data_IF_325762815685
#
_entry.id   IF_325762815685
#
_cell.length_a   1.000
_cell.length_b   1.000
_cell.length_c   1.000
_cell.angle_alpha   90.00
_cell.angle_beta   90.00
_cell.angle_gamma   90.00
#
_symmetry.space_group_name_H-M   'P 1'
#
loop_
_entity.id
_entity.type
_entity.pdbx_description
1 polymer ?
#
# COMPACT_ATOMS: atom_id res chain seq x y z
N UNK A 1 33.69 -37.71 16.77
CA UNK A 1 33.32 -36.41 16.73
C UNK A 1 33.32 -36.34 15.29
N UNK A 2 34.49 -36.26 14.63
CA UNK A 2 34.54 -35.80 12.96
C UNK A 2 33.73 -37.01 12.11
N UNK A 3 34.03 -38.20 12.28
CA UNK A 3 33.33 -39.20 11.45
C UNK A 3 31.50 -39.23 11.46
N UNK A 4 31.04 -38.62 12.62
CA UNK A 4 29.49 -38.66 13.21
C UNK A 4 29.15 -37.41 12.54
N UNK A 5 29.90 -36.43 12.63
CA UNK A 5 29.31 -35.28 12.17
C UNK A 5 29.58 -35.47 10.19
N UNK A 6 29.96 -35.85 10.42
CA UNK A 6 30.14 -36.02 8.05
C UNK A 6 28.97 -37.38 8.13
N UNK A 7 28.89 -38.11 8.89
CA UNK A 7 27.57 -38.91 9.04
C UNK A 7 25.87 -38.16 9.06
N UNK A 8 26.13 -37.43 9.53
CA UNK A 8 25.01 -36.38 9.93
C UNK A 8 24.81 -35.37 8.74
N UNK A 9 26.34 -34.88 8.11
CA UNK A 9 25.54 -34.17 6.98
C UNK A 9 25.59 -34.99 5.60
N UNK A 10 25.82 -35.95 5.54
CA UNK A 10 25.74 -36.85 4.54
C UNK A 10 23.91 -37.20 4.23
N UNK A 11 23.78 -37.36 5.72
CA UNK A 11 22.13 -37.79 5.79
C UNK A 11 20.97 -36.77 5.80
N UNK A 12 21.42 -35.59 5.74
CA UNK A 12 21.09 -34.13 5.51
C UNK A 12 21.09 -33.93 3.68
N UNK A 13 21.89 -34.59 3.03
CA UNK A 13 22.29 -33.87 2.12
C UNK A 13 21.32 -35.17 1.07
N UNK A 14 21.48 -36.49 1.15
CA UNK A 14 21.38 -37.64 0.77
C UNK A 14 19.92 -38.12 0.98
N UNK A 15 19.18 -37.47 2.04
CA UNK A 15 17.91 -37.97 2.13
C UNK A 15 16.84 -36.50 2.37
N UNK A 16 16.87 -35.87 3.07
CA UNK A 16 16.24 -34.36 3.66
C UNK A 16 16.71 -33.90 2.54
N UNK A 17 17.79 -33.16 2.12
CA UNK A 17 17.32 -32.52 0.26
C UNK A 17 16.48 -33.33 -0.75
N UNK A 18 16.19 -34.14 -0.88
CA UNK A 18 15.42 -34.95 -1.92
C UNK A 18 14.53 -34.74 -1.24
N UNK A 19 13.80 -35.44 -0.15
CA UNK A 19 12.53 -34.99 0.26
C UNK A 19 11.84 -33.83 0.03
N UNK A 20 12.70 -32.52 0.85
CA UNK A 20 12.19 -31.14 0.84
C UNK A 20 11.50 -30.76 -1.01
N UNK A 21 12.91 -31.41 -1.93
CA UNK A 21 12.48 -30.73 -2.62
C UNK A 21 11.24 -32.09 -3.77
N UNK A 22 11.20 -32.96 -3.35
CA UNK A 22 9.93 -33.82 -3.65
C UNK A 22 8.51 -33.05 -2.94
N UNK A 23 8.81 -32.95 -2.21
CA UNK A 23 7.35 -32.18 -0.73
C UNK A 23 6.93 -30.74 -1.77
N UNK A 24 8.00 -30.16 -2.12
CA UNK A 24 7.48 -28.70 -2.59
C UNK A 24 7.17 -29.13 -4.09
N UNK A 25 7.63 -30.23 -4.95
CA UNK A 25 7.12 -30.17 -6.21
C UNK A 25 5.46 -30.62 -6.13
N UNK A 26 5.56 -31.62 -5.27
CA UNK A 26 4.16 -31.78 -5.22
C UNK A 26 3.30 -30.86 -4.61
N UNK A 27 3.68 -30.07 -3.29
CA UNK A 27 2.89 -28.66 -3.02
C UNK A 27 2.94 -27.85 -4.35
N UNK A 28 3.32 -27.59 -5.21
CA UNK A 28 3.38 -26.72 -6.66
C UNK A 28 2.83 -27.27 -6.87
N UNK A 29 2.47 -28.70 -7.78
CA UNK A 29 1.68 -29.43 -8.32
C UNK A 29 0.22 -29.24 -8.23
N UNK A 30 0.20 -29.76 -7.18
CA UNK A 30 -0.79 -29.64 -6.66
C UNK A 30 -2.09 -28.10 -6.43
N UNK A 31 -1.28 -27.35 -6.14
CA UNK A 31 -1.57 -26.11 -5.86
C UNK A 31 -1.58 -24.86 -6.90
N UNK A 32 -1.10 -25.29 -8.03
CA UNK A 32 -0.25 -24.12 -8.73
C UNK A 32 -1.92 -23.88 -9.82
N UNK A 33 -2.73 -24.99 -9.97
CA UNK A 33 -3.84 -24.20 -10.76
C UNK A 33 -4.95 -23.65 -9.99
N UNK A 34 -5.00 -23.97 -8.69
CA UNK A 34 -5.98 -23.64 -8.00
C UNK A 34 -5.43 -22.07 -7.80
N UNK A 35 -3.81 -21.31 -7.71
CA UNK A 35 -3.41 -20.16 -6.99
C UNK A 35 -2.95 -19.85 -8.53
N UNK A 36 -3.12 -20.15 -9.75
CA UNK A 36 -2.95 -19.31 -11.12
C UNK A 36 -4.09 -18.35 -11.02
N UNK A 37 -3.37 -17.11 -10.88
CA UNK A 37 -4.52 -15.76 -10.96
C UNK A 37 -4.08 -15.01 -12.24
N UNK A 38 -3.14 -15.87 -13.24
CA UNK A 38 -2.17 -14.85 -14.37
C UNK A 38 -3.35 -14.22 -15.08
N UNK A 39 -4.35 -15.04 -15.53
CA UNK A 39 -5.58 -14.32 -16.06
C UNK A 39 -7.15 -13.52 -15.32
N UNK A 40 -6.99 -13.28 -13.89
CA UNK A 40 -7.82 -12.64 -13.28
C UNK A 40 -7.58 -11.36 -13.25
N UNK A 41 -8.43 -10.33 -13.90
CA UNK A 41 -8.80 -9.20 -14.12
C UNK A 41 -9.35 -8.59 -12.15
N UNK A 42 -9.88 -9.47 -11.41
CA UNK A 42 -10.41 -9.07 -10.22
C UNK A 42 -9.80 -7.76 -9.42
N UNK A 43 -8.39 -7.75 -9.56
CA UNK A 43 -7.93 -6.47 -9.18
C UNK A 43 -8.02 -5.32 -9.97
N UNK A 44 -8.46 -5.70 -11.27
CA UNK A 44 -8.28 -4.47 -12.17
C UNK A 44 -9.75 -3.74 -12.16
N UNK A 45 -11.04 -4.71 -12.11
CA UNK A 45 -12.24 -4.16 -12.46
C UNK A 45 -12.28 -3.87 -10.56
N UNK A 46 -11.95 -4.09 -9.76
CA UNK A 46 -11.95 -3.53 -8.30
C UNK A 46 -11.69 -2.07 -8.47
N UNK A 47 -10.23 -2.06 -9.01
CA UNK A 47 -9.98 -0.53 -8.89
C UNK A 47 -10.57 0.42 -10.12
N UNK A 48 -11.05 -0.63 -11.35
CA UNK A 48 -12.51 0.54 -11.96
C UNK A 48 -13.37 0.88 -11.41
N UNK A 49 -13.80 0.14 -10.95
CA UNK A 49 -15.31 0.04 -10.40
C UNK A 49 -14.97 1.29 -9.42
N UNK A 50 -14.15 1.10 -8.23
CA UNK A 50 -13.45 1.98 -7.48
C UNK A 50 -13.75 3.43 -7.73
N UNK A 51 -13.07 3.71 -8.83
CA UNK A 51 -12.65 5.43 -9.75
C UNK A 51 -14.06 5.39 -10.29
N UNK A 52 -14.48 4.68 -11.19
CA UNK A 52 -15.63 5.07 -11.75
C UNK A 52 -16.60 5.42 -11.18
N UNK A 53 -17.23 5.34 -9.66
CA UNK A 53 -18.06 5.82 -9.03
C UNK A 53 -17.58 7.08 -7.90
N UNK A 54 -16.00 7.34 -8.05
CA UNK A 54 -15.55 8.83 -7.56
C UNK A 54 -16.72 9.77 -8.07
N UNK A 55 -16.75 10.94 -7.60
CA UNK A 55 -16.91 12.22 -7.87
C UNK A 55 -15.62 12.91 -8.90
N UNK A 56 -16.20 13.78 -9.69
CA UNK A 56 -15.35 13.78 -10.05
C UNK A 56 -14.33 15.39 -9.81
N UNK A 57 -13.41 15.46 -9.92
CA UNK A 57 -12.00 16.15 -9.65
C UNK A 57 -12.21 15.94 -7.70
N UNK A 58 -12.60 14.80 -7.04
CA UNK A 58 -12.54 14.33 -6.16
C UNK A 58 -10.92 14.20 -4.97
N UNK A 59 -11.18 14.08 -3.81
CA UNK A 59 -9.81 13.93 -3.37
C UNK A 59 -9.85 13.15 -2.40
N UNK A 60 -9.39 11.68 -2.40
CA UNK A 60 -9.35 10.62 -1.87
C UNK A 60 -8.07 10.42 -0.76
N UNK A 61 -8.83 10.38 0.22
CA UNK A 61 -7.55 8.85 1.55
C UNK A 61 -7.67 7.67 1.19
N UNK A 62 -6.75 6.86 1.08
CA UNK A 62 -6.84 5.45 0.66
C UNK A 62 -5.91 5.17 1.76
N UNK A 63 -6.22 3.83 2.02
CA UNK A 63 -5.68 3.04 2.96
C UNK A 63 -5.84 1.40 2.77
N UNK A 64 -4.87 0.43 2.40
CA UNK A 64 -4.35 -0.55 2.25
C UNK A 64 -3.74 -0.73 0.89
N UNK A 65 -3.12 -1.83 0.93
CA UNK A 65 -1.94 -2.16 -0.56
C UNK A 65 -2.72 -2.16 -1.70
N UNK A 66 -4.09 -3.06 -1.76
CA UNK A 66 -4.45 -3.55 -2.80
C UNK A 66 -5.02 -1.97 -3.01
N UNK A 67 -5.71 -1.30 -2.77
CA UNK A 67 -6.38 0.07 -2.60
C UNK A 67 -5.31 1.04 -3.73
N UNK A 68 -4.31 1.66 -2.53
CA UNK A 68 -3.48 2.07 -2.74
C UNK A 68 -2.63 2.14 -4.49
N UNK A 69 -2.56 0.78 -4.34
CA UNK A 69 -1.16 0.37 -5.83
C UNK A 69 -2.45 -0.06 -7.15
N UNK A 70 -3.55 -0.42 -6.81
CA UNK A 70 -4.16 -0.68 -7.81
C UNK A 70 -5.23 0.56 -8.41
N UNK A 71 -4.94 2.04 -7.59
CA UNK A 71 -5.43 3.11 -8.42
C UNK A 71 -3.93 4.17 -8.97
N UNK A 72 -2.63 3.28 -8.17
CA UNK A 72 -1.51 3.87 -8.65
C UNK A 72 -0.90 3.51 -9.84
N UNK A 73 -1.28 2.28 -10.17
CA UNK A 73 -1.23 1.55 -11.76
C UNK A 73 -2.47 1.81 -12.88
N UNK A 74 -3.61 2.12 -12.27
CA UNK A 74 -5.02 2.34 -13.50
C UNK A 74 -4.29 4.21 -13.62
N UNK A 75 -3.73 4.82 -13.08
CA UNK A 75 -3.53 6.57 -13.20
C UNK A 75 -2.44 6.70 -13.81
N UNK A 76 -1.28 5.87 -13.78
CA UNK A 76 0.13 6.01 -14.20
C UNK A 76 -0.21 5.11 -15.39
N UNK A 77 -0.33 4.34 -15.73
CA UNK A 77 0.13 3.24 -16.87
C UNK A 77 -1.33 3.47 -17.56
N UNK A 78 -2.89 3.61 -16.74
CA UNK A 78 -3.91 3.35 -17.83
C UNK A 78 -4.47 4.38 -18.25
N UNK A 79 -4.33 5.99 -17.44
CA UNK A 79 -4.52 7.17 -17.53
C UNK A 79 -6.10 6.68 -17.20
N UNK A 80 -6.68 5.85 -16.53
CA UNK A 80 -7.68 6.29 -16.02
C UNK A 80 -8.25 7.40 -14.47
N UNK A 81 -8.77 8.23 -15.34
CA UNK A 81 -9.66 9.02 -13.86
C UNK A 81 -8.29 9.65 -13.45
N UNK A 82 -7.43 10.42 -14.16
CA UNK A 82 -6.13 11.45 -13.19
C UNK A 82 -6.76 12.47 -13.11
N UNK A 83 -8.12 12.68 -12.99
CA UNK A 83 -8.60 13.99 -12.39
C UNK A 83 -8.84 13.48 -11.00
N UNK A 84 -8.89 12.71 -10.42
CA UNK A 84 -9.05 12.24 -9.02
C UNK A 84 -7.69 12.46 -8.37
N UNK A 85 -7.41 12.73 -6.92
CA UNK A 85 -6.47 12.99 -6.55
C UNK A 85 -5.95 11.97 -5.29
N UNK A 86 -5.60 10.92 -4.95
CA UNK A 86 -5.57 10.11 -4.02
C UNK A 86 -4.52 10.70 -3.14
N UNK A 87 -4.27 10.18 -2.01
CA UNK A 87 -3.64 10.17 -1.00
C UNK A 87 -3.09 8.98 0.12
N UNK A 88 -2.14 7.81 0.05
CA UNK A 88 -2.02 7.13 0.57
C UNK A 88 -1.23 7.08 2.24
N UNK A 89 -2.23 6.64 2.94
CA UNK A 89 -2.34 6.88 4.14
C UNK A 89 -1.09 6.81 5.31
N UNK A 90 -0.58 5.59 4.51
CA UNK A 90 0.77 4.87 5.23
C UNK A 90 1.73 5.39 4.52
N UNK A 91 2.27 6.09 3.26
CA UNK A 91 2.79 6.52 2.57
C UNK A 91 3.56 8.00 2.91
N UNK A 92 2.33 8.96 3.74
CA UNK A 92 2.17 9.77 4.29
C UNK A 92 2.94 10.29 5.66
N UNK A 93 3.52 9.35 6.03
CA UNK A 93 3.84 8.94 7.31
C UNK A 93 5.77 8.97 7.59
N UNK A 94 5.79 8.94 6.23
CA UNK A 94 7.17 9.33 5.78
C UNK A 94 7.40 10.67 5.12
N UNK A 95 8.73 11.32 5.60
CA UNK A 95 9.09 12.72 5.30
C UNK A 95 9.25 12.93 3.75
N UNK A 96 9.69 11.48 3.05
CA UNK A 96 9.93 11.85 1.47
C UNK A 96 8.52 11.81 0.96
N UNK A 97 7.88 11.22 1.56
CA UNK A 97 6.49 11.35 0.89
C UNK A 97 5.73 12.78 0.45
N UNK A 98 5.94 13.98 1.28
CA UNK A 98 5.82 15.58 0.73
C UNK A 98 6.67 15.61 0.31
N UNK A 99 8.16 15.56 0.35
CA UNK A 99 8.66 15.97 -0.32
C UNK A 99 8.90 14.98 -2.13
N UNK A 100 8.20 13.95 -2.24
CA UNK A 100 8.69 13.50 -4.14
C UNK A 100 6.91 14.22 -4.13
N UNK A 101 5.81 13.45 -3.36
CA UNK A 101 4.35 13.90 -4.32
C UNK A 101 3.93 15.40 -3.85
N UNK A 102 4.33 15.87 -2.77
CA UNK A 102 3.95 17.20 -2.12
C UNK A 102 4.34 18.94 -3.74
N UNK A 103 5.17 18.58 -4.55
CA UNK A 103 5.06 19.52 -5.29
C UNK A 103 4.07 19.39 -6.36
N UNK A 104 3.40 17.94 -6.46
CA UNK A 104 2.22 17.86 -7.68
C UNK A 104 0.96 18.07 -6.76
N UNK A 105 0.51 17.41 -5.55
CA UNK A 105 -0.53 17.89 -4.74
C UNK A 105 -0.76 19.06 -4.17
N UNK A 106 0.60 19.88 -4.21
CA UNK A 106 0.50 21.29 -3.84
C UNK A 106 -0.16 22.15 -4.90
N UNK A 107 0.00 21.91 -5.67
CA UNK A 107 -0.01 22.43 -7.11
C UNK A 107 -1.37 22.87 -7.48
N UNK A 108 -1.96 21.39 -6.87
CA UNK A 108 -3.90 20.92 -6.77
C UNK A 108 -4.39 21.87 -5.58
N UNK A 109 -3.67 22.47 -4.85
CA UNK A 109 -4.02 22.78 -3.84
C UNK A 109 -4.53 22.70 -2.32
N UNK A 110 -3.30 21.44 -2.02
CA UNK A 110 -3.51 20.69 -1.38
C UNK A 110 -2.39 20.81 -0.20
N UNK A 111 -2.98 21.72 1.25
CA UNK A 111 -1.54 22.00 2.35
C UNK A 111 -1.14 21.08 2.59
N UNK A 112 -0.01 20.22 3.27
CA UNK A 112 0.71 19.67 4.08
C UNK A 112 0.98 20.90 5.42
N UNK A 113 0.61 20.31 6.72
CA UNK A 113 0.89 21.10 7.95
C UNK A 113 1.94 21.06 8.45
N UNK A 114 2.75 19.82 7.95
CA UNK A 114 4.45 19.51 8.30
C UNK A 114 4.47 18.85 7.28
N UNK A 115 5.87 17.94 7.58
CA UNK A 115 6.59 17.09 6.47
C UNK A 115 6.13 16.07 6.39
N UNK A 116 4.98 15.33 7.96
CA UNK A 116 5.14 14.31 7.31
C UNK A 116 3.85 13.66 8.67
N UNK A 117 2.69 12.94 8.50
CA UNK A 117 1.96 12.71 9.34
C UNK A 117 2.49 11.94 10.70
N UNK A 118 2.06 11.99 12.03
CA UNK A 118 2.70 11.70 13.56
C UNK A 118 2.21 10.24 13.80
N UNK A 119 0.91 9.69 13.14
CA UNK A 119 0.44 8.33 13.61
C UNK A 119 0.22 8.86 14.77
N UNK A 120 -1.05 8.44 15.59
CA UNK A 120 -1.11 7.17 16.78
C UNK A 120 -0.16 6.16 17.08
N UNK A 121 0.31 6.37 18.54
CA UNK A 121 -0.28 6.79 20.04
C UNK A 121 1.12 7.82 19.74
N UNK A 122 1.05 8.98 19.46
CA UNK A 122 1.38 10.16 19.55
C UNK A 122 1.44 11.15 21.07
N UNK A 123 2.56 10.70 21.80
CA UNK A 123 2.29 11.27 23.53
C UNK A 123 2.92 12.78 23.10
N UNK A 124 3.36 12.99 22.08
CA UNK A 124 4.43 14.54 21.77
C UNK A 124 4.60 14.62 20.10
N UNK A 125 4.11 15.53 19.67
CA UNK A 125 4.16 15.38 18.46
C UNK A 125 5.59 16.14 17.96
N UNK A 126 6.34 15.48 17.41
CA UNK A 126 7.77 16.32 16.61
C UNK A 126 7.53 17.40 15.68
N UNK A 127 8.01 18.03 15.78
CA UNK A 127 8.21 19.37 15.43
C UNK A 127 7.72 19.77 13.60
N UNK A 128 8.14 18.65 13.07
CA UNK A 128 7.94 18.69 11.51
C UNK A 128 6.50 17.88 11.65
N UNK A 129 5.74 16.99 12.54
CA UNK A 129 4.87 15.89 12.17
C UNK A 129 3.44 16.58 12.39
N UNK A 130 2.26 16.38 11.17
CA UNK A 130 1.39 16.61 11.66
C UNK A 130 -0.09 15.56 12.06
N UNK A 131 -1.61 15.88 12.63
CA UNK A 131 -2.11 15.00 12.70
C UNK A 131 -3.07 14.97 11.62
N UNK A 132 -4.45 14.71 11.71
CA UNK A 132 -5.60 13.91 10.67
C UNK A 132 -6.35 14.93 11.25
N UNK A 133 -6.38 15.51 12.11
CA UNK A 133 -7.68 16.41 12.42
C UNK A 133 -6.92 18.18 11.66
N UNK A 134 -5.65 18.17 11.97
CA UNK A 134 -5.08 19.28 10.95
C UNK A 134 -4.81 19.32 9.89
N UNK A 135 -4.59 18.45 8.98
CA UNK A 135 -4.86 18.19 7.90
C UNK A 135 -5.65 18.16 7.14
N UNK A 136 -7.12 17.94 8.03
CA UNK A 136 -8.79 17.83 7.80
C UNK A 136 -8.97 19.21 7.76
N UNK A 137 -8.39 20.10 8.97
CA UNK A 137 -9.06 21.32 9.40
C UNK A 137 -8.16 22.35 7.92
N UNK A 138 -7.48 22.16 7.34
CA UNK A 138 -6.86 23.07 6.25
C UNK A 138 -7.16 22.63 5.10
N UNK A 139 -7.80 21.27 4.81
CA UNK A 139 -7.84 20.82 3.60
C UNK A 139 -9.28 20.65 3.08
N UNK A 140 -10.26 20.20 4.18
CA UNK A 140 -11.68 20.05 4.08
C UNK A 140 -12.32 21.37 4.59
N UNK A 141 -12.32 21.48 5.63
CA UNK A 141 -12.81 22.60 6.76
C UNK A 141 -12.92 23.87 5.51
N UNK A 142 -11.76 24.23 5.35
CA UNK A 142 -11.18 25.61 4.62
C UNK A 142 -11.64 25.96 3.17
N UNK A 143 -11.20 24.63 2.46
CA UNK A 143 -11.25 24.46 0.88
C UNK A 143 -12.51 24.10 0.23
N UNK A 144 -13.80 23.52 0.91
CA UNK A 144 -14.89 22.99 0.57
C UNK A 144 -15.06 21.85 -0.63
N UNK A 145 -14.11 21.33 -0.73
CA UNK A 145 -13.73 19.93 -2.18
C UNK A 145 -14.34 19.03 -1.29
N UNK A 146 -14.85 17.98 -1.90
CA UNK A 146 -15.25 16.65 -1.60
C UNK A 146 -14.10 15.85 -1.26
N UNK A 147 -14.12 15.48 0.12
CA UNK A 147 -12.63 14.56 0.37
C UNK A 147 -13.20 13.34 1.04
N UNK A 148 -12.92 12.38 0.08
CA UNK A 148 -13.45 11.14 0.93
C UNK A 148 -12.43 9.91 1.40
N UNK A 149 -12.59 9.37 2.68
CA UNK A 149 -12.23 8.55 3.63
C UNK A 149 -12.33 6.93 2.32
N UNK A 150 -11.27 6.56 1.98
CA UNK A 150 -11.30 5.02 1.60
C UNK A 150 -10.91 4.39 1.81
N UNK A 151 -11.37 3.35 2.63
CA UNK A 151 -10.72 2.30 3.19
C UNK A 151 -10.89 2.95 5.11
N UNK A 152 -10.07 1.94 5.78
CA UNK A 152 -10.44 2.64 7.56
C UNK A 152 -9.30 3.82 7.50
N UNK A 153 -9.10 4.09 8.98
CA UNK A 153 -8.06 5.46 8.52
C UNK A 153 -6.95 4.64 9.23
N UNK A 154 -5.51 4.83 9.03
CA UNK A 154 -4.45 4.53 9.24
C UNK A 154 -4.02 4.84 10.87
N UNK A 155 -4.28 4.22 11.90
CA UNK A 155 -4.00 4.46 13.20
C UNK A 155 -3.23 3.27 13.23
N UNK A 156 -2.10 3.39 14.10
CA UNK A 156 -0.96 2.49 14.67
C UNK A 156 -1.87 1.84 15.59
N UNK A 157 -2.51 0.32 16.07
CA UNK A 157 -2.81 0.07 16.73
C UNK A 157 -1.11 -0.97 17.14
#
# INVERSE_FOLDING_TARGET
VCAVMKSINLWKSTIIAPLIVASTAVQVGVYYGPMDRSRSDLIVNYGKAFLEHMPRNSKILVQGDINCHVIRYLQACEQMRPDILYFDQVLMNFPWYEEKQANILKVQGVIFPGKMFGGPPVIKLEKHQYTWEKFLEVNVKKNKREWFNCGGWHFYD
#
